data_IF_163152602642
#
_entry.id   IF_163152602642
#
_cell.length_a   1.000
_cell.length_b   1.000
_cell.length_c   1.000
_cell.angle_alpha   90.00
_cell.angle_beta   90.00
_cell.angle_gamma   90.00
#
_symmetry.space_group_name_H-M   'P 1'
#
loop_
_entity.id
_entity.type
_entity.pdbx_description
1 polymer ?
#
# COMPACT_ATOMS: atom_id res chain seq x y z
N UNK A 1 13.99 -52.30 -20.35
CA UNK A 1 12.54 -51.41 -20.48
C UNK A 1 12.60 -49.96 -19.65
N UNK A 2 13.08 -48.94 -20.42
CA UNK A 2 12.89 -48.06 -19.52
C UNK A 2 11.51 -47.10 -20.39
N UNK A 3 10.95 -46.80 -19.06
CA UNK A 3 9.36 -46.00 -19.31
C UNK A 3 9.63 -44.76 -19.82
N UNK A 4 9.43 -44.27 -20.90
CA UNK A 4 9.58 -42.88 -21.44
C UNK A 4 8.36 -41.96 -21.28
N UNK A 5 8.59 -40.81 -20.19
CA UNK A 5 8.06 -39.73 -19.50
C UNK A 5 6.81 -39.62 -20.36
N UNK A 6 6.02 -38.97 -19.80
CA UNK A 6 4.54 -38.45 -20.98
C UNK A 6 4.67 -37.15 -20.96
N UNK A 7 4.89 -36.79 -22.07
CA UNK A 7 4.74 -35.28 -22.58
C UNK A 7 3.01 -34.81 -22.44
N UNK A 8 2.94 -33.68 -21.73
CA UNK A 8 1.83 -32.88 -21.25
C UNK A 8 1.73 -32.09 -22.33
N UNK A 9 0.50 -31.73 -23.07
CA UNK A 9 0.45 -30.72 -24.21
C UNK A 9 0.36 -29.62 -23.63
N UNK A 10 0.84 -28.96 -23.77
CA UNK A 10 1.25 -27.39 -23.57
C UNK A 10 -0.57 -26.67 -24.09
N UNK A 11 -0.93 -26.36 -23.33
CA UNK A 11 -2.34 -25.68 -22.88
C UNK A 11 -2.17 -24.44 -24.55
N UNK A 12 -3.05 -24.07 -25.38
CA UNK A 12 -2.90 -23.02 -26.14
C UNK A 12 -3.48 -22.02 -25.51
N UNK A 13 -2.80 -20.87 -25.28
CA UNK A 13 -3.02 -19.29 -24.67
C UNK A 13 -4.47 -19.36 -24.82
N UNK A 14 -5.53 -19.65 -23.59
CA UNK A 14 -6.70 -19.04 -23.81
C UNK A 14 -7.13 -17.73 -24.22
N UNK A 15 -7.26 -17.43 -25.39
CA UNK A 15 -7.66 -15.66 -25.80
C UNK A 15 -8.13 -15.01 -24.91
N UNK A 16 -7.72 -14.66 -24.00
CA UNK A 16 -7.81 -13.47 -22.90
C UNK A 16 -8.74 -12.53 -23.64
N UNK A 17 -9.98 -12.35 -24.03
CA UNK A 17 -10.64 -11.26 -24.31
C UNK A 17 -10.28 -9.50 -23.77
N UNK A 18 -10.17 -9.05 -24.93
CA UNK A 18 -9.37 -7.23 -24.69
C UNK A 18 -10.19 -6.68 -23.40
N UNK A 19 -9.95 -6.83 -22.01
CA UNK A 19 -10.06 -5.97 -20.95
C UNK A 19 -9.64 -4.87 -21.30
N UNK A 20 -10.68 -3.85 -21.39
CA UNK A 20 -10.34 -2.65 -21.73
C UNK A 20 -10.17 -1.84 -20.30
N UNK A 21 -9.14 -1.83 -19.79
CA UNK A 21 -8.31 -1.09 -18.60
C UNK A 21 -8.41 0.43 -18.83
N UNK A 22 -9.45 0.88 -18.87
CA UNK A 22 -9.52 2.64 -18.52
C UNK A 22 -8.80 3.15 -16.78
N UNK A 23 -7.53 3.07 -16.54
CA UNK A 23 -6.83 3.81 -15.82
C UNK A 23 -7.86 4.43 -15.01
N UNK A 24 -8.25 4.94 -14.16
CA UNK A 24 -9.28 6.05 -13.84
C UNK A 24 -8.04 6.87 -13.25
N UNK A 25 -8.25 7.89 -13.91
CA UNK A 25 -7.02 9.35 -13.49
C UNK A 25 -7.53 9.79 -12.44
N UNK A 26 -8.99 10.25 -11.92
CA UNK A 26 -9.35 10.58 -10.62
C UNK A 26 -8.43 10.68 -9.35
N UNK A 27 -8.18 9.38 -9.25
CA UNK A 27 -7.51 8.83 -7.82
C UNK A 27 -6.07 9.76 -7.68
N UNK A 28 -5.63 10.44 -8.81
CA UNK A 28 -4.43 10.84 -8.72
C UNK A 28 -4.75 12.68 -8.97
N UNK A 29 -6.20 13.12 -9.23
CA UNK A 29 -6.50 14.36 -9.15
C UNK A 29 -6.24 15.07 -7.58
N UNK A 30 -6.21 16.21 -7.30
CA UNK A 30 -6.11 16.83 -6.11
C UNK A 30 -7.20 16.70 -5.06
N UNK A 31 -6.64 16.51 -4.08
CA UNK A 31 -7.66 16.68 -3.23
C UNK A 31 -7.33 17.60 -1.73
N UNK A 32 -8.62 18.65 -1.07
CA UNK A 32 -8.77 19.70 -0.48
C UNK A 32 -9.17 18.67 1.23
N UNK A 33 -8.25 18.87 1.64
CA UNK A 33 -8.49 18.37 2.90
C UNK A 33 -8.97 19.23 4.20
N UNK A 34 -8.75 21.06 4.11
CA UNK A 34 -9.35 21.77 5.21
C UNK A 34 -10.61 22.47 4.37
N UNK A 35 -10.67 23.10 5.49
CA UNK A 35 -12.30 24.10 5.03
C UNK A 35 -11.78 25.56 4.22
N UNK A 36 -10.18 26.04 4.71
CA UNK A 36 -9.80 27.10 4.11
C UNK A 36 -8.93 26.75 2.53
N UNK A 37 -9.49 28.16 2.15
CA UNK A 37 -9.17 28.20 0.46
C UNK A 37 -7.90 27.80 0.02
N UNK A 38 -6.64 27.66 0.89
CA UNK A 38 -5.58 27.22 0.65
C UNK A 38 -5.18 25.89 0.89
N UNK A 39 -4.43 24.46 -0.08
CA UNK A 39 -4.38 23.41 -0.30
C UNK A 39 -3.22 23.09 0.42
N UNK A 40 -3.36 22.70 1.83
CA UNK A 40 -2.24 21.99 2.30
C UNK A 40 -1.42 20.90 1.86
N UNK A 41 -2.15 19.89 0.61
CA UNK A 41 -1.47 19.24 0.16
C UNK A 41 -1.72 18.89 -1.13
N UNK A 42 -0.59 19.07 -2.34
CA UNK A 42 -0.50 19.00 -3.74
C UNK A 42 -0.83 17.26 -3.54
N UNK A 43 -2.03 16.29 -3.97
CA UNK A 43 -1.87 15.18 -3.02
C UNK A 43 -3.32 14.42 -4.28
N UNK A 44 -2.63 12.97 -4.27
CA UNK A 44 -3.77 11.89 -4.95
C UNK A 44 -4.47 11.77 -3.45
N UNK A 45 -5.35 10.95 -4.32
CA UNK A 45 -6.80 10.27 -3.27
C UNK A 45 -6.37 9.19 -2.88
N UNK A 46 -4.84 8.19 -2.76
CA UNK A 46 -4.32 7.19 -2.18
C UNK A 46 -3.46 7.80 -0.87
N UNK A 47 -4.16 6.88 0.21
CA UNK A 47 -3.38 7.01 1.60
C UNK A 47 -3.30 5.89 2.14
N UNK A 48 -2.27 5.60 2.93
CA UNK A 48 -1.95 4.60 3.33
C UNK A 48 -2.62 4.42 4.80
N UNK A 49 -3.48 3.64 4.90
CA UNK A 49 -4.06 3.07 6.45
C UNK A 49 -3.16 2.45 7.29
N UNK A 50 -4.18 2.84 8.86
CA UNK A 50 -3.39 2.77 9.63
C UNK A 50 -3.47 1.35 9.80
N UNK A 51 -1.71 0.62 9.65
CA UNK A 51 -1.46 -0.70 9.85
C UNK A 51 -0.89 -1.22 11.62
N UNK A 52 -0.95 -1.73 12.03
CA UNK A 52 -0.83 -2.68 13.52
C UNK A 52 0.83 -3.38 12.78
N UNK A 53 1.74 -3.28 13.01
CA UNK A 53 2.64 -4.36 12.57
C UNK A 53 3.43 -5.21 13.31
N UNK A 54 3.26 -4.39 14.78
CA UNK A 54 4.14 -5.07 16.38
C UNK A 54 5.48 -5.24 15.97
N UNK A 55 6.01 -3.75 15.59
CA UNK A 55 7.67 -4.08 15.28
C UNK A 55 8.35 -3.00 16.01
N UNK A 56 7.55 -2.46 17.04
CA UNK A 56 8.10 -1.53 17.91
C UNK A 56 8.49 -1.47 19.13
N UNK A 57 9.57 -2.54 19.38
CA UNK A 57 10.18 -3.04 21.09
C UNK A 57 10.06 -2.31 22.08
N UNK A 58 8.92 -2.56 23.16
CA UNK A 58 9.21 -1.79 23.97
C UNK A 58 8.22 -0.45 23.86
N UNK A 59 7.75 0.17 22.91
CA UNK A 59 6.88 1.10 22.32
C UNK A 59 8.04 2.02 21.89
N UNK A 60 9.49 1.40 21.67
CA UNK A 60 10.26 2.58 20.44
C UNK A 60 9.91 2.26 19.05
N UNK A 61 10.00 2.85 18.44
CA UNK A 61 10.04 2.82 17.06
C UNK A 61 11.66 2.47 16.82
N UNK A 62 12.01 1.52 15.71
CA UNK A 62 12.91 0.95 15.27
C UNK A 62 13.73 2.02 14.33
N UNK A 63 14.47 1.23 14.13
CA UNK A 63 15.36 1.91 12.59
C UNK A 63 14.90 1.38 11.00
N UNK A 64 13.88 0.58 10.79
CA UNK A 64 13.72 -0.56 10.49
C UNK A 64 12.24 0.93 10.07
N UNK A 65 11.85 1.09 10.93
CA UNK A 65 10.15 1.96 10.78
C UNK A 65 10.62 3.22 9.73
N UNK A 66 11.65 3.50 9.61
CA UNK A 66 11.95 4.41 8.61
C UNK A 66 12.22 4.15 7.75
N UNK A 67 12.95 3.23 6.91
CA UNK A 67 13.08 2.31 5.81
C UNK A 67 11.40 2.28 5.47
N UNK A 68 10.57 1.75 6.26
CA UNK A 68 9.41 1.35 6.20
C UNK A 68 8.22 2.55 5.48
N UNK A 69 8.41 3.66 5.91
CA UNK A 69 7.93 4.26 6.01
C UNK A 69 8.11 5.27 4.59
N UNK A 70 9.81 5.27 4.60
CA UNK A 70 10.17 6.38 3.24
C UNK A 70 10.23 5.56 1.98
N UNK A 71 9.83 3.91 2.14
CA UNK A 71 9.23 3.16 1.12
C UNK A 71 7.66 3.42 0.68
N UNK A 72 7.25 4.03 1.74
CA UNK A 72 5.52 4.64 1.27
C UNK A 72 5.36 6.02 0.57
N UNK A 73 6.42 6.70 1.36
CA UNK A 73 5.95 7.96 0.88
C UNK A 73 6.07 8.54 -0.38
N UNK A 74 5.23 9.04 -0.95
CA UNK A 74 5.31 9.43 -2.18
C UNK A 74 4.90 11.21 -2.14
N UNK A 75 5.36 12.05 -3.46
CA UNK A 75 4.74 13.44 -3.06
C UNK A 75 3.45 13.77 -3.30
N UNK A 76 3.08 14.60 -2.23
CA UNK A 76 1.36 14.59 -1.97
C UNK A 76 0.81 13.49 -1.24
N UNK A 77 1.94 12.07 -0.81
CA UNK A 77 0.67 10.51 -0.39
C UNK A 77 0.70 11.39 1.11
N UNK A 78 -0.69 11.02 1.63
CA UNK A 78 -0.91 11.06 3.15
C UNK A 78 -0.28 9.43 3.90
N UNK A 79 0.30 9.18 4.95
CA UNK A 79 0.28 8.27 5.45
C UNK A 79 0.24 8.22 7.02
N UNK A 80 -0.96 7.62 7.56
CA UNK A 80 -1.36 7.16 8.78
C UNK A 80 -0.23 6.19 9.44
N UNK A 81 0.57 6.30 10.17
CA UNK A 81 1.27 5.64 11.24
C UNK A 81 0.58 4.29 11.87
N UNK A 82 1.39 3.16 12.38
CA UNK A 82 0.45 2.17 13.35
C UNK A 82 -0.29 2.96 14.36
N UNK A 83 -1.15 2.05 15.03
CA UNK A 83 -1.99 2.99 16.22
C UNK A 83 -0.54 2.64 17.47
N UNK A 84 -0.70 3.90 18.08
CA UNK A 84 0.38 4.00 19.22
C UNK A 84 -0.31 4.18 20.38
N UNK A 85 0.10 3.42 21.47
CA UNK A 85 -0.40 3.57 22.64
C UNK A 85 -0.18 4.99 23.88
N UNK A 86 -1.33 5.63 23.81
CA UNK A 86 -1.04 7.18 24.43
C UNK A 86 -0.43 6.90 26.34
N UNK A 87 -0.55 5.51 26.36
CA UNK A 87 -0.08 5.42 28.15
C UNK A 87 -0.19 4.08 28.18
N UNK A 88 0.73 3.60 29.32
CA UNK A 88 1.13 2.04 29.71
C UNK A 88 -0.62 1.44 29.76
N UNK A 89 -1.63 1.53 29.89
CA UNK A 89 -3.11 0.93 29.83
C UNK A 89 -3.98 0.72 28.28
N UNK A 90 -2.87 1.49 27.71
CA UNK A 90 -3.71 1.63 26.29
C UNK A 90 -3.04 0.28 25.34
N UNK A 91 -2.48 -0.87 26.04
CA UNK A 91 -2.09 -1.94 25.50
C UNK A 91 -3.26 -2.73 26.05
N UNK A 92 -3.34 -3.48 24.93
CA UNK A 92 -4.77 -4.33 25.34
C UNK A 92 -4.10 -5.68 24.54
#
# INVERSE_FOLDING_TARGET
MAAEAPTIPLLTPYKLGRLRWTLNLELFSNIKLNNSNESIFESNKVVMAPLTRVRSYGNVPQPHAILYYSQRASKGGLLIAEATGVSDTAQG
#
